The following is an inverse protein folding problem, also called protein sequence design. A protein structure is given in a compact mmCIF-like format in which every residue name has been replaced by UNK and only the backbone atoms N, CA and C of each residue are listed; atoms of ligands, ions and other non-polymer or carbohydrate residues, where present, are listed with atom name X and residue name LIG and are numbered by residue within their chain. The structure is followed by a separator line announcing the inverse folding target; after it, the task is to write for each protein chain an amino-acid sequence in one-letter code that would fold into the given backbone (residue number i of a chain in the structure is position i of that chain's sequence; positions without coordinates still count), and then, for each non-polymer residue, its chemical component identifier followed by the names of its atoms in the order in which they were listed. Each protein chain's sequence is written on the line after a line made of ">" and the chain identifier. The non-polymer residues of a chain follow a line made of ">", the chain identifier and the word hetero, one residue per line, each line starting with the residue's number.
data_IF_255466697191
#
_entry.id   IF_255466697191
#
_cell.length_a   1.000
_cell.length_b   1.000
_cell.length_c   1.000
_cell.angle_alpha   90.00
_cell.angle_beta   90.00
_cell.angle_gamma   90.00
#
_symmetry.space_group_name_H-M   'P 1'
#
loop_
_entity.id
_entity.type
_entity.pdbx_description
1 polymer ?
#
# COMPACT_ATOMS: atom_id res chain seq x y z
N UNK A 1 5.35 62.71 44.30
CA UNK A 1 5.39 61.58 43.39
C UNK A 1 4.56 60.73 42.63
N UNK A 2 4.27 61.01 41.46
CA UNK A 2 3.18 60.15 40.45
C UNK A 2 3.69 58.83 40.48
N UNK A 3 3.29 57.81 40.92
CA UNK A 3 3.40 56.71 40.67
C UNK A 3 2.51 55.57 40.09
N UNK A 4 1.48 56.14 39.49
CA UNK A 4 -0.30 55.29 38.94
C UNK A 4 -0.26 55.06 37.86
N UNK A 5 0.48 55.73 36.82
CA UNK A 5 0.25 55.20 35.44
C UNK A 5 1.15 54.43 34.51
N UNK A 6 2.19 54.29 35.57
CA UNK A 6 3.31 52.94 34.41
C UNK A 6 2.40 51.95 34.73
N UNK A 7 1.62 50.97 36.07
CA UNK A 7 1.24 50.06 36.41
C UNK A 7 -0.57 49.61 35.82
N UNK A 8 -0.95 50.78 35.16
CA UNK A 8 -1.87 50.59 34.33
C UNK A 8 -1.92 50.53 32.66
N UNK A 9 -0.72 50.87 32.38
CA UNK A 9 -0.05 50.56 30.84
C UNK A 9 0.27 49.45 30.63
N UNK A 10 1.26 48.87 31.95
CA UNK A 10 2.09 47.60 31.70
C UNK A 10 0.30 46.26 31.95
N UNK A 11 -0.07 46.52 33.09
CA UNK A 11 -1.65 46.05 32.55
C UNK A 11 -2.37 45.31 31.87
N UNK A 12 -2.67 46.33 30.98
CA UNK A 12 -3.30 46.49 29.48
C UNK A 12 -2.47 45.19 28.62
N UNK A 13 -1.11 45.54 28.43
CA UNK A 13 0.15 44.96 27.78
C UNK A 13 -0.63 43.77 27.91
N UNK A 14 0.36 43.09 29.85
CA UNK A 14 -0.16 41.95 29.83
C UNK A 14 -1.54 40.91 29.13
N UNK A 15 -2.45 42.05 29.29
CA UNK A 15 -3.88 41.03 29.12
C UNK A 15 -4.26 40.94 27.76
N UNK A 16 -3.70 42.15 26.58
CA UNK A 16 -3.25 42.00 25.57
C UNK A 16 -2.33 40.98 25.10
N UNK A 17 -1.63 40.56 25.83
CA UNK A 17 -0.15 39.46 25.35
C UNK A 17 -1.26 38.52 25.25
N UNK A 18 -1.50 38.09 27.28
CA UNK A 18 -2.59 36.86 27.33
C UNK A 18 -3.44 36.61 26.90
N UNK A 19 -4.24 37.52 25.86
CA UNK A 19 -5.61 36.96 24.94
C UNK A 19 -5.03 36.52 23.83
N UNK A 20 -3.68 37.64 23.09
CA UNK A 20 -3.42 37.11 22.02
C UNK A 20 -2.63 35.47 22.40
N UNK A 21 -2.35 35.38 23.43
CA UNK A 21 -1.92 33.55 23.59
C UNK A 21 -2.70 32.81 23.84
N UNK A 22 -4.24 33.20 24.57
CA UNK A 22 -5.37 32.44 24.41
C UNK A 22 -5.77 32.20 22.85
N UNK A 23 -5.71 33.23 21.73
CA UNK A 23 -5.69 32.96 20.47
C UNK A 23 -4.59 31.77 19.79
N UNK A 24 -3.55 32.09 20.71
CA UNK A 24 -2.62 30.88 20.19
C UNK A 24 -3.52 29.10 21.28
N UNK A 25 -4.12 29.10 21.11
CA UNK A 25 -5.17 27.55 21.27
C UNK A 25 -4.76 27.18 20.18
N UNK A 26 -3.49 26.15 20.03
CA UNK A 26 -2.88 25.12 18.99
C UNK A 26 -4.21 24.59 18.99
N UNK A 27 -4.89 24.09 17.60
CA UNK A 27 -6.24 24.00 17.08
C UNK A 27 -5.78 22.96 17.74
N UNK A 28 -7.02 22.05 18.61
CA UNK A 28 -7.40 20.64 19.19
C UNK A 28 -7.24 19.68 17.52
N UNK A 29 -5.78 19.11 17.61
CA UNK A 29 -5.59 18.19 16.15
C UNK A 29 -6.71 17.68 16.16
N UNK A 30 -7.33 18.07 14.74
CA UNK A 30 -8.22 17.08 13.74
C UNK A 30 -8.21 16.11 14.15
N UNK A 31 -8.84 15.20 15.32
CA UNK A 31 -8.24 13.60 15.65
C UNK A 31 -9.18 13.17 13.92
N UNK A 32 -8.77 13.51 12.96
CA UNK A 32 -9.16 12.86 11.74
C UNK A 32 -9.09 11.19 11.93
N UNK A 33 -9.97 10.25 12.48
CA UNK A 33 -9.42 9.24 12.06
C UNK A 33 -9.46 8.82 11.13
N UNK A 34 -8.47 8.29 10.65
CA UNK A 34 -8.01 7.79 9.02
C UNK A 34 -9.30 7.49 8.33
N UNK A 35 -9.79 7.56 7.36
CA UNK A 35 -10.88 6.49 6.51
C UNK A 35 -10.51 4.94 6.85
N UNK A 36 -10.98 3.93 6.96
CA UNK A 36 -10.84 2.36 7.31
C UNK A 36 -10.08 1.97 5.94
N UNK A 37 -10.91 2.84 4.95
CA UNK A 37 -10.99 1.91 3.58
C UNK A 37 -9.02 2.21 3.21
N UNK A 38 -8.75 3.54 3.27
CA UNK A 38 -7.48 3.90 3.52
C UNK A 38 -6.54 2.95 3.75
N UNK A 39 -6.91 2.81 5.45
CA UNK A 39 -6.08 1.62 6.37
C UNK A 39 -5.99 0.63 5.57
N UNK A 40 -7.54 0.26 5.60
CA UNK A 40 -7.09 -1.16 4.66
C UNK A 40 -5.83 -1.60 3.77
N UNK A 41 -6.68 -0.56 2.52
CA UNK A 41 -5.76 -0.23 1.45
C UNK A 41 -4.41 -0.41 1.48
N UNK A 42 -3.77 0.40 2.34
CA UNK A 42 -2.58 0.98 2.36
C UNK A 42 -1.58 -0.56 3.32
N UNK A 43 -2.69 -1.44 4.23
CA UNK A 43 -2.33 -2.33 4.80
C UNK A 43 -2.24 -3.80 3.55
N UNK A 44 -3.14 -3.79 2.79
CA UNK A 44 -2.67 -4.78 1.81
C UNK A 44 -1.64 -4.46 0.67
N UNK A 45 -1.50 -3.17 0.29
CA UNK A 45 -0.27 -2.36 -0.35
C UNK A 45 1.15 -2.92 0.81
N UNK A 46 1.24 -2.73 1.52
CA UNK A 46 2.19 -3.30 2.23
C UNK A 46 2.18 -4.81 2.48
N UNK A 47 1.58 -5.42 2.72
CA UNK A 47 1.51 -7.00 2.47
C UNK A 47 1.94 -7.89 1.17
N UNK A 48 1.05 -6.85 0.01
CA UNK A 48 1.58 -7.45 -1.69
C UNK A 48 3.08 -7.07 -1.35
N UNK A 49 3.68 -5.77 -0.96
CA UNK A 49 5.10 -5.56 -1.34
C UNK A 49 5.81 -6.68 -0.56
N UNK A 50 5.62 -6.83 0.96
CA UNK A 50 6.67 -7.97 1.27
C UNK A 50 6.69 -9.01 0.48
N UNK A 51 5.49 -9.66 0.45
CA UNK A 51 5.26 -10.75 -0.11
C UNK A 51 5.62 -10.98 -1.49
N UNK A 52 5.80 -10.07 -2.47
CA UNK A 52 6.44 -9.81 -3.86
C UNK A 52 7.79 -9.95 -3.71
N UNK A 53 8.64 -10.00 -2.91
CA UNK A 53 9.98 -9.70 -2.30
C UNK A 53 10.64 -8.21 -2.71
N UNK A 54 9.77 -7.32 -2.31
CA UNK A 54 9.94 -5.70 -2.11
C UNK A 54 11.29 -5.34 -1.05
N UNK A 55 11.19 -6.25 -0.44
CA UNK A 55 12.33 -6.15 0.42
C UNK A 55 13.52 -7.09 -0.33
N UNK A 56 13.87 -7.95 -0.90
CA UNK A 56 14.92 -8.45 -1.72
C UNK A 56 15.17 -7.17 -2.98
N UNK A 57 14.26 -6.73 -3.52
CA UNK A 57 14.33 -5.74 -4.50
C UNK A 57 14.90 -4.59 -4.13
N UNK A 58 14.72 -4.03 -3.26
CA UNK A 58 15.49 -3.35 -2.56
C UNK A 58 16.91 -3.18 -1.84
N UNK A 59 17.47 -4.50 -1.42
CA UNK A 59 18.62 -4.93 -1.23
C UNK A 59 19.39 -4.76 -2.63
N UNK A 60 18.78 -5.37 -3.80
CA UNK A 60 19.46 -6.02 -4.80
C UNK A 60 19.85 -4.50 -5.91
N UNK A 61 18.99 -3.42 -5.54
CA UNK A 61 18.87 -1.92 -6.25
C UNK A 61 20.26 -1.28 -5.22
N UNK A 62 19.76 -1.43 -4.33
CA UNK A 62 20.82 -1.06 -3.13
C UNK A 62 22.63 -1.67 -3.39
N UNK A 63 22.79 -3.06 -3.32
CA UNK A 63 24.18 -3.32 -3.74
C UNK A 63 24.72 -3.30 -5.14
N UNK A 64 23.76 -2.93 -6.06
CA UNK A 64 24.08 -2.53 -7.35
C UNK A 64 24.11 -4.13 -8.78
N UNK A 65 23.58 -5.13 -7.65
CA UNK A 65 23.01 -6.49 -8.59
C UNK A 65 22.03 -6.72 -9.28
N UNK A 66 21.01 -5.39 -9.58
CA UNK A 66 20.29 -5.83 -9.85
C UNK A 66 20.17 -6.01 -11.23
N UNK A 67 19.03 -7.51 -11.56
CA UNK A 67 19.17 -8.07 -12.38
C UNK A 67 17.88 -8.40 -13.10
N UNK A 68 17.40 -7.24 -14.12
CA UNK A 68 16.05 -6.65 -14.67
C UNK A 68 15.63 -7.76 -15.95
N UNK A 69 16.94 -8.14 -16.68
CA UNK A 69 16.84 -9.49 -17.74
C UNK A 69 17.94 -9.60 -17.93
N UNK A 70 17.96 -11.02 -18.39
CA UNK A 70 18.61 -11.96 -18.49
C UNK A 70 18.88 -12.41 -20.39
N UNK A 71 20.52 -12.84 -20.55
CA UNK A 71 20.85 -13.22 -21.88
C UNK A 71 20.30 -15.03 -21.78
N UNK A 72 19.39 -15.67 -22.64
CA UNK A 72 18.93 -16.79 -22.80
C UNK A 72 19.68 -17.16 -24.17
N UNK A 73 20.02 -18.52 -24.42
CA UNK A 73 19.98 -19.06 -26.11
C UNK A 73 19.71 -18.67 -27.20
N UNK A 74 18.73 -18.07 -27.17
CA UNK A 74 17.86 -17.51 -27.81
C UNK A 74 17.05 -16.41 -27.84
N UNK A 75 17.53 -15.32 -26.87
CA UNK A 75 16.70 -14.49 -26.76
C UNK A 75 16.97 -13.76 -25.56
N UNK A 76 16.08 -13.12 -24.74
CA UNK A 76 15.93 -12.09 -23.47
C UNK A 76 15.12 -12.76 -22.59
N UNK A 77 15.30 -13.15 -21.16
CA UNK A 77 14.20 -13.92 -20.15
C UNK A 77 14.21 -12.99 -19.18
N UNK A 78 13.03 -12.57 -18.74
CA UNK A 78 12.23 -11.81 -17.22
C UNK A 78 12.87 -12.84 -16.10
N UNK A 79 12.46 -13.81 -16.51
CA UNK A 79 12.52 -14.88 -15.39
C UNK A 79 13.89 -15.34 -15.45
N UNK A 80 14.28 -15.76 -14.42
CA UNK A 80 15.38 -16.49 -13.62
C UNK A 80 14.92 -18.40 -13.67
N UNK A 81 15.78 -19.23 -14.67
CA UNK A 81 15.07 -20.57 -14.77
C UNK A 81 15.97 -21.22 -13.78
N UNK A 82 15.79 -22.32 -12.95
CA UNK A 82 16.25 -23.45 -12.87
C UNK A 82 17.11 -22.86 -10.76
N UNK A 83 16.53 -21.60 -10.65
CA UNK A 83 16.83 -21.32 -9.36
C UNK A 83 15.56 -20.69 -8.46
N UNK A 84 15.06 -21.33 -7.32
CA UNK A 84 14.21 -20.71 -6.88
C UNK A 84 14.34 -19.53 -5.70
N UNK A 85 15.36 -19.83 -5.59
CA UNK A 85 16.09 -18.21 -4.25
C UNK A 85 16.53 -16.88 -5.23
N UNK A 86 16.62 -16.87 -6.38
CA UNK A 86 17.43 -16.18 -7.39
C UNK A 86 15.96 -15.29 -7.51
N UNK A 87 15.40 -13.88 -7.76
CA UNK A 87 14.54 -13.19 -8.54
C UNK A 87 14.46 -12.36 -9.35
N UNK A 88 14.36 -11.76 -10.52
CA UNK A 88 14.84 -10.81 -10.82
C UNK A 88 13.90 -9.50 -10.95
N UNK A 89 14.42 -7.96 -10.99
CA UNK A 89 12.74 -7.21 -10.65
C UNK A 89 12.02 -7.36 -11.44
N UNK A 90 11.96 -7.79 -12.82
CA UNK A 90 10.42 -7.77 -13.24
C UNK A 90 9.87 -9.11 -12.83
N UNK A 91 10.52 -10.26 -12.80
CA UNK A 91 9.59 -11.20 -11.73
C UNK A 91 8.73 -10.91 -10.38
N UNK A 92 9.68 -9.80 -9.43
CA UNK A 92 9.08 -8.97 -8.15
C UNK A 92 7.97 -8.67 -8.91
N UNK A 93 7.99 -7.88 -9.90
CA UNK A 93 7.12 -6.90 -9.88
C UNK A 93 5.72 -7.41 -10.58
N UNK A 94 6.01 -8.38 -11.64
CA UNK A 94 4.70 -9.54 -11.84
C UNK A 94 3.98 -10.02 -11.22
N UNK A 95 5.15 -10.46 -10.00
CA UNK A 95 4.07 -11.79 -8.89
C UNK A 95 3.54 -10.41 -7.78
N UNK A 96 4.37 -9.48 -7.53
CA UNK A 96 3.35 -8.37 -6.34
C UNK A 96 1.81 -7.74 -7.75
N UNK A 97 1.91 -7.50 -8.41
CA UNK A 97 0.98 -7.35 -9.48
C UNK A 97 -0.11 -8.86 -9.04
N UNK A 98 0.08 -9.74 -9.93
CA UNK A 98 -0.79 -10.74 -9.30
C UNK A 98 -0.85 -10.98 -7.90
N UNK A 99 -0.59 -11.35 -6.46
CA UNK A 99 -0.97 -10.67 -4.96
C UNK A 99 -1.86 -9.83 -5.38
N UNK A 100 -2.02 -8.51 -5.63
CA UNK A 100 -2.47 -7.46 -5.50
C UNK A 100 -3.74 -7.66 -5.86
N UNK A 101 -3.94 -8.66 -7.22
CA UNK A 101 -5.18 -8.93 -8.00
C UNK A 101 -5.75 -9.78 -7.33
N UNK A 102 -4.74 -10.83 -6.72
CA UNK A 102 -5.48 -12.15 -6.10
C UNK A 102 -6.15 -11.69 -4.95
N UNK A 103 -5.68 -10.44 -3.71
CA UNK A 103 -6.15 -10.12 -2.87
C UNK A 103 -7.52 -9.17 -3.39
N UNK A 104 -7.28 -8.03 -4.55
CA UNK A 104 -8.63 -7.80 -4.69
C UNK A 104 -9.63 -8.75 -5.44
N UNK A 105 -9.33 -9.55 -5.87
CA UNK A 105 -10.44 -11.07 -6.40
C UNK A 105 -10.70 -11.87 -5.58
N UNK A 106 -10.72 -11.90 -3.66
CA UNK A 106 -10.48 -12.35 -3.01
C UNK A 106 -11.51 -11.74 -2.05
N UNK A 107 -11.38 -10.40 -2.19
CA UNK A 107 -11.90 -9.22 -1.55
C UNK A 107 -12.99 -9.11 -2.20
N UNK A 108 -13.44 -9.36 -3.59
CA UNK A 108 -14.72 -9.14 -4.04
C UNK A 108 -15.54 -10.42 -3.89
N UNK A 109 -15.12 -11.47 -3.49
CA UNK A 109 -15.74 -12.42 -3.41
C UNK A 109 -16.39 -12.80 -1.95
N UNK A 110 -15.64 -11.87 -0.82
CA UNK A 110 -16.06 -11.78 0.35
C UNK A 110 -17.50 -10.16 0.64
N UNK A 111 -17.10 -9.44 -1.14
CA UNK A 111 -18.50 -8.03 -0.53
C UNK A 111 -19.07 -8.97 -1.24
N UNK A 112 -19.13 -9.75 -2.19
CA UNK A 112 -20.86 -10.56 -2.59
C UNK A 112 -21.19 -10.98 -1.52
N UNK A 113 -21.30 -11.92 -0.86
CA UNK A 113 -21.30 -12.20 0.04
C UNK A 113 -22.72 -11.36 1.32
N UNK A 114 -21.64 -10.12 1.66
CA UNK A 114 -22.31 -8.79 1.91
C UNK A 114 -23.70 -8.17 1.27
N UNK A 115 -23.89 -8.41 -0.09
CA UNK A 115 -24.83 -8.13 -1.02
C UNK A 115 -25.80 -8.41 -1.09
N UNK A 116 -26.32 -9.17 0.05
CA UNK A 116 -27.64 -10.71 0.27
C UNK A 116 -28.79 -9.85 -0.49
N UNK A 117 -28.98 -8.45 -0.05
CA UNK A 117 -30.09 -8.10 -0.14
C UNK A 117 -30.35 -7.26 -1.81
N UNK A 118 -29.18 -7.30 -2.40
CA UNK A 118 -28.87 -6.78 -4.00
C UNK A 118 -29.05 -7.61 -5.22
N UNK A 119 -29.21 -8.77 -5.31
CA UNK A 119 -28.86 -10.14 -5.79
C UNK A 119 -28.39 -9.62 -7.15
N UNK A 120 -28.77 -8.97 -8.26
CA UNK A 120 -27.97 -8.98 -9.33
C UNK A 120 -26.67 -8.42 -8.93
N UNK A 121 -26.36 -7.25 -8.19
CA UNK A 121 -24.65 -7.04 -7.52
C UNK A 121 -23.96 -8.08 -6.94
N UNK A 122 -24.73 -9.19 -6.25
CA UNK A 122 -23.99 -10.09 -5.30
C UNK A 122 -23.69 -11.00 -6.46
N UNK A 123 -24.21 -11.10 -7.45
CA UNK A 123 -23.93 -12.14 -8.75
C UNK A 123 -23.18 -11.48 -9.63
N UNK A 124 -22.63 -10.57 -9.92
CA UNK A 124 -21.83 -9.89 -10.59
C UNK A 124 -20.83 -9.84 -9.75
N UNK A 125 -20.50 -9.21 -8.56
CA UNK A 125 -19.66 -9.32 -8.34
C UNK A 125 -18.82 -10.68 -7.86
N UNK A 126 -19.70 -11.47 -7.42
CA UNK A 126 -19.53 -12.91 -7.28
C UNK A 126 -18.77 -13.34 -8.32
N UNK A 127 -19.05 -13.40 -9.74
CA UNK A 127 -18.53 -14.08 -11.08
C UNK A 127 -17.14 -13.50 -11.55
N UNK A 128 -16.99 -11.82 -10.92
CA UNK A 128 -15.96 -11.42 -11.46
C UNK A 128 -14.96 -11.17 -10.36
N UNK A 129 -15.13 -11.49 -8.86
CA UNK A 129 -14.53 -11.85 -7.89
C UNK A 129 -13.85 -13.45 -7.91
N UNK A 130 -14.63 -14.47 -9.34
CA UNK A 130 -14.37 -15.62 -9.02
C UNK A 130 -13.36 -15.72 -10.13
N UNK A 131 -13.83 -15.15 -11.50
CA UNK A 131 -12.63 -15.38 -12.61
C UNK A 131 -11.63 -14.46 -12.62
N UNK A 132 -11.37 -13.25 -11.73
CA UNK A 132 -10.30 -12.52 -11.35
C UNK A 132 -9.22 -13.81 -10.66
N UNK A 133 -9.69 -14.14 -9.55
CA UNK A 133 -8.86 -15.33 -8.46
C UNK A 133 -8.29 -16.30 -9.74
N UNK A 134 -9.32 -17.12 -10.35
CA UNK A 134 -9.02 -17.92 -11.08
C UNK A 134 -7.49 -17.69 -12.44
N UNK A 135 -7.58 -16.70 -13.26
CA UNK A 135 -6.97 -15.75 -13.87
C UNK A 135 -5.47 -15.87 -13.41
N UNK A 136 -5.38 -15.04 -11.82
CA UNK A 136 -4.16 -15.70 -10.98
C UNK A 136 -3.72 -16.44 -10.47
N UNK A 137 -4.42 -17.85 -10.20
CA UNK A 137 -4.09 -18.93 -9.91
C UNK A 137 -3.35 -19.17 -11.22
N UNK A 138 -4.07 -19.40 -12.34
CA UNK A 138 -3.51 -20.05 -13.20
C UNK A 138 -2.37 -19.35 -13.90
N UNK A 139 -1.89 -18.02 -13.88
CA UNK A 139 -0.90 -17.04 -14.68
C UNK A 139 0.18 -17.47 -13.35
N UNK A 140 -0.19 -17.21 -11.57
CA UNK A 140 0.77 -17.44 -10.90
C UNK A 140 1.43 -19.06 -11.00
N UNK A 141 0.76 -20.27 -11.49
CA UNK A 141 0.96 -21.46 -11.16
C UNK A 141 2.19 -21.48 -12.54
N UNK A 142 1.52 -21.17 -13.95
CA UNK A 142 2.61 -21.19 -14.87
C UNK A 142 3.75 -20.37 -14.90
N UNK A 143 3.96 -18.77 -14.15
CA UNK A 143 4.82 -18.32 -13.82
C UNK A 143 5.64 -19.79 -12.84
N UNK A 144 5.58 -20.11 -11.76
CA UNK A 144 6.25 -21.23 -11.09
C UNK A 144 6.70 -22.44 -12.17
N UNK A 145 5.77 -22.85 -12.78
CA UNK A 145 5.90 -24.09 -13.31
C UNK A 145 7.37 -23.50 -14.89
N UNK A 146 7.09 -22.22 -15.00
CA UNK A 146 8.27 -21.88 -15.71
C UNK A 146 9.87 -21.51 -15.32
N UNK A 147 9.85 -21.64 -14.26
CA UNK A 147 10.85 -21.50 -13.13
C UNK A 147 11.59 -22.38 -12.63
N UNK A 148 10.32 -23.40 -12.85
CA UNK A 148 10.81 -25.15 -11.98
C UNK A 148 11.11 -26.09 -13.28
N UNK A 149 10.93 -25.49 -14.41
CA UNK A 149 10.93 -26.37 -15.88
C UNK A 149 12.44 -25.76 -16.20
N UNK A 150 12.45 -24.98 -16.06
CA UNK A 150 13.60 -24.02 -16.36
C UNK A 150 15.33 -24.54 -16.19
#
# INVERSE_FOLDING_TARGET
>A
MKAGGLSRRLSRFLRNLAFRMKVARVPKTIRSKPPINIVTLLMMAFAVFILAGGVYSFVEIMSGRSLTMLPRSGGWTFIYPGNLNMQTISESLISGIMYFLGGAGVYLLLRSVRLAYRPRQAYLTMILGLILTLIVVYYSSSLLQSKIAG
#
